data_IF_876467216810
#
_entry.id   IF_876467216810
#
_cell.length_a   1.000
_cell.length_b   1.000
_cell.length_c   1.000
_cell.angle_alpha   90.00
_cell.angle_beta   90.00
_cell.angle_gamma   90.00
#
_symmetry.space_group_name_H-M   'P 1'
#
loop_
_entity.id
_entity.type
_entity.pdbx_description
1 polymer ?
#
# COMPACT_ATOMS: atom_id res chain seq x y z
N UNK A 1 -49.30 -5.82 -33.85
CA UNK A 1 -49.49 -4.44 -34.56
C UNK A 1 -49.08 -3.46 -33.38
N UNK A 2 -48.95 -3.12 -32.70
CA UNK A 2 -48.39 -2.24 -31.29
C UNK A 2 -47.02 -2.34 -30.71
N UNK A 3 -45.75 -2.40 -31.23
CA UNK A 3 -44.79 -3.11 -30.74
C UNK A 3 -43.54 -1.73 -31.70
N UNK A 4 -44.06 -1.30 -32.19
CA UNK A 4 -42.83 -0.95 -33.21
C UNK A 4 -42.98 0.88 -33.41
N UNK A 5 -43.19 1.42 -31.72
CA UNK A 5 -43.40 3.26 -31.83
C UNK A 5 -43.06 3.36 -30.62
N UNK A 6 -42.35 3.16 -29.80
CA UNK A 6 -41.85 4.72 -29.18
C UNK A 6 -40.15 4.34 -28.88
N UNK A 7 -39.56 4.55 -29.99
CA UNK A 7 -38.00 4.41 -29.73
C UNK A 7 -37.93 6.37 -30.78
N UNK A 8 -38.26 7.29 -29.32
CA UNK A 8 -37.58 8.39 -29.74
C UNK A 8 -37.88 9.52 -28.63
N UNK A 9 -37.00 9.99 -27.85
CA UNK A 9 -37.33 11.53 -26.86
C UNK A 9 -36.90 10.41 -25.28
N UNK A 10 -36.03 10.13 -25.46
CA UNK A 10 -35.42 10.15 -23.51
C UNK A 10 -34.14 11.32 -23.77
N UNK A 11 -34.36 12.26 -23.56
CA UNK A 11 -33.37 13.01 -23.36
C UNK A 11 -31.85 12.03 -23.14
N UNK A 12 -30.35 12.27 -23.28
CA UNK A 12 -29.19 12.48 -23.32
C UNK A 12 -29.04 12.72 -22.08
N UNK A 13 -29.34 14.29 -21.29
CA UNK A 13 -29.48 14.49 -20.38
C UNK A 13 -30.19 14.29 -19.23
N UNK A 14 -31.06 12.94 -19.66
CA UNK A 14 -31.80 12.07 -18.10
C UNK A 14 -31.20 10.74 -18.15
N UNK A 15 -30.28 10.42 -18.93
CA UNK A 15 -29.55 9.21 -18.64
C UNK A 15 -28.24 9.39 -18.13
N UNK A 16 -27.62 10.51 -18.29
CA UNK A 16 -26.24 11.47 -18.14
C UNK A 16 -26.41 12.09 -16.39
N UNK A 17 -27.32 12.58 -16.09
CA UNK A 17 -27.82 12.55 -14.58
C UNK A 17 -28.28 11.86 -14.21
N UNK A 18 -29.01 10.24 -13.88
CA UNK A 18 -29.16 9.18 -13.50
C UNK A 18 -27.56 8.04 -13.42
N UNK A 19 -26.98 8.72 -14.72
CA UNK A 19 -25.48 7.73 -14.28
C UNK A 19 -24.27 8.96 -13.33
N UNK A 20 -24.73 10.00 -13.39
CA UNK A 20 -23.42 10.89 -12.85
C UNK A 20 -24.57 10.90 -10.98
N UNK A 21 -25.60 11.02 -11.15
CA UNK A 21 -26.57 10.14 -9.50
C UNK A 21 -26.32 9.10 -9.16
N UNK A 22 -25.88 8.05 -10.15
CA UNK A 22 -25.43 6.61 -9.43
C UNK A 22 -23.99 6.79 -9.32
N UNK A 23 -23.45 7.85 -10.07
CA UNK A 23 -21.43 7.66 -9.87
C UNK A 23 -21.50 8.39 -8.66
N UNK A 24 -21.93 9.90 -8.22
CA UNK A 24 -22.11 10.35 -6.87
C UNK A 24 -22.85 9.36 -6.20
N UNK A 25 -23.67 8.69 -5.64
CA UNK A 25 -24.12 7.71 -5.20
C UNK A 25 -23.29 6.85 -4.72
N UNK A 26 -23.00 6.31 -5.64
CA UNK A 26 -21.57 5.05 -5.33
C UNK A 26 -20.70 5.66 -5.04
N UNK A 27 -20.19 6.89 -5.43
CA UNK A 27 -19.01 7.22 -4.90
C UNK A 27 -19.24 7.94 -3.16
N UNK A 28 -20.20 8.40 -3.33
CA UNK A 28 -20.80 8.90 -2.21
C UNK A 28 -21.16 7.25 -1.20
N UNK A 29 -21.59 6.44 -1.49
CA UNK A 29 -21.77 4.99 -0.87
C UNK A 29 -20.28 4.79 -0.05
N UNK A 30 -19.60 4.60 -1.00
CA UNK A 30 -18.41 3.59 -0.63
C UNK A 30 -17.43 4.75 0.27
N UNK A 31 -17.11 5.87 0.04
CA UNK A 31 -16.24 6.42 0.41
C UNK A 31 -17.07 7.21 1.82
N UNK A 32 -18.19 7.73 1.39
CA UNK A 32 -19.17 7.66 2.98
C UNK A 32 -19.08 6.58 3.90
N UNK A 33 -19.08 5.22 3.38
CA UNK A 33 -19.20 4.10 4.58
C UNK A 33 -17.86 3.88 4.80
N UNK A 34 -16.67 4.39 3.98
CA UNK A 34 -15.10 4.20 4.72
C UNK A 34 -15.18 5.59 6.01
N UNK A 35 -15.60 6.33 5.73
CA UNK A 35 -15.54 7.66 6.15
C UNK A 35 -16.60 8.31 7.58
N UNK A 36 -17.86 7.15 7.37
CA UNK A 36 -18.94 7.40 8.34
C UNK A 36 -18.16 6.19 9.51
N UNK A 37 -17.79 4.96 9.27
CA UNK A 37 -17.44 4.26 10.14
C UNK A 37 -15.75 4.91 11.00
N UNK A 38 -15.07 5.19 10.11
CA UNK A 38 -14.10 5.64 10.73
C UNK A 38 -14.05 7.17 11.89
N UNK A 39 -15.32 7.53 11.27
CA UNK A 39 -15.78 8.60 12.50
C UNK A 39 -16.83 8.08 12.87
N UNK A 40 -17.68 7.05 12.87
CA UNK A 40 -19.04 6.55 13.75
C UNK A 40 -18.76 4.99 14.51
N UNK A 41 -19.25 4.44 15.31
CA UNK A 41 -19.48 3.39 15.69
C UNK A 41 -20.80 2.84 14.78
N UNK A 42 -20.12 1.41 14.08
CA UNK A 42 -21.32 1.06 13.51
C UNK A 42 -22.92 0.60 13.83
N UNK A 43 -23.18 0.86 15.18
CA UNK A 43 -24.49 0.71 15.63
C UNK A 43 -25.08 1.98 16.09
N UNK A 44 -24.43 3.26 15.63
CA UNK A 44 -24.46 4.77 15.44
C UNK A 44 -24.81 5.03 14.13
N UNK A 45 -24.30 4.45 12.94
CA UNK A 45 -24.64 4.44 12.07
C UNK A 45 -25.74 3.49 11.21
N UNK A 46 -26.55 2.28 12.21
CA UNK A 46 -27.16 2.05 12.01
C UNK A 46 -28.65 2.43 12.62
N UNK A 47 -28.41 3.10 13.69
CA UNK A 47 -29.14 3.92 14.35
C UNK A 47 -29.82 5.36 13.52
N UNK A 48 -29.19 5.51 12.45
CA UNK A 48 -29.53 6.52 11.67
C UNK A 48 -29.79 6.47 10.61
N UNK A 49 -29.57 5.60 9.77
CA UNK A 49 -29.74 5.36 8.68
C UNK A 49 -31.12 3.87 8.48
N UNK A 50 -32.19 4.71 7.86
CA UNK A 50 -33.93 3.86 7.68
C UNK A 50 -33.63 2.79 7.18
N UNK A 51 -34.19 1.46 7.84
CA UNK A 51 -34.22 0.13 7.73
C UNK A 51 -33.92 -0.68 6.45
N UNK A 52 -34.74 0.28 4.83
CA UNK A 52 -34.49 0.13 3.85
C UNK A 52 -32.90 -0.20 2.74
N UNK A 53 -32.04 0.70 4.09
CA UNK A 53 -30.85 1.10 3.71
C UNK A 53 -29.92 -0.32 4.61
N UNK A 54 -30.65 -1.50 5.23
CA UNK A 54 -29.38 -2.49 6.19
C UNK A 54 -28.62 -3.18 5.11
N UNK A 55 -29.20 -3.32 3.41
CA UNK A 55 -28.14 -3.79 2.88
C UNK A 55 -27.07 -3.09 2.10
N UNK A 56 -27.17 -2.07 2.63
CA UNK A 56 -25.76 -0.98 2.03
C UNK A 56 -24.98 -1.05 3.12
N UNK A 57 -25.54 -1.21 4.43
CA UNK A 57 -24.66 -0.63 5.41
C UNK A 57 -23.71 -1.68 5.44
N UNK A 58 -22.22 -1.46 6.09
CA UNK A 58 -20.90 -2.13 5.98
C UNK A 58 -21.40 -3.28 7.10
N UNK A 59 -20.75 -3.97 6.54
CA UNK A 59 -20.51 -5.27 7.97
C UNK A 59 -19.46 -4.54 9.15
N UNK A 60 -20.10 -5.36 9.94
CA UNK A 60 -19.12 -5.02 11.50
C UNK A 60 -17.53 -5.33 11.16
N UNK A 61 -16.73 -4.37 11.86
CA UNK A 61 -15.52 -4.67 11.90
C UNK A 61 -15.13 -5.52 12.84
N UNK A 62 -15.02 -6.96 12.82
CA UNK A 62 -14.41 -8.08 13.14
C UNK A 62 -13.42 -8.41 12.88
N UNK A 63 -12.50 -8.84 13.39
CA UNK A 63 -11.24 -10.01 12.91
C UNK A 63 -12.11 -11.58 12.85
N UNK A 64 -11.33 -11.79 11.67
CA UNK A 64 -11.89 -13.21 11.10
C UNK A 64 -10.81 -14.04 11.09
N UNK A 65 -10.90 -14.50 12.48
CA UNK A 65 -9.19 -15.76 12.75
C UNK A 65 -9.38 -17.14 12.44
N UNK A 66 -9.14 -17.66 11.03
CA UNK A 66 -9.11 -18.48 10.45
C UNK A 66 -8.60 -19.90 11.37
N UNK A 67 -7.65 -19.54 12.67
CA UNK A 67 -7.48 -20.90 13.83
C UNK A 67 -8.72 -21.13 14.46
N UNK A 68 -9.75 -20.36 14.78
CA UNK A 68 -10.68 -20.66 15.81
C UNK A 68 -12.23 -21.19 14.52
N UNK A 69 -11.72 -20.97 13.41
CA UNK A 69 -13.37 -21.07 12.74
C UNK A 69 -13.78 -22.51 12.80
N UNK A 70 -15.39 -22.66 11.91
CA UNK A 70 -14.98 -24.18 12.04
C UNK A 70 -15.01 -24.46 10.56
N UNK A 71 -13.94 -25.89 11.20
CA UNK A 71 -13.38 -26.40 10.07
C UNK A 71 -11.56 -25.99 10.27
N UNK A 72 -11.03 -24.98 11.58
CA UNK A 72 -9.65 -24.86 11.82
C UNK A 72 -8.98 -26.15 12.32
N UNK A 73 -9.67 -27.10 12.58
CA UNK A 73 -9.35 -28.13 13.17
C UNK A 73 -8.61 -28.84 12.07
N UNK A 74 -8.83 -28.78 10.64
CA UNK A 74 -8.20 -29.39 9.35
C UNK A 74 -7.32 -28.54 8.53
N UNK A 75 -7.51 -27.46 9.31
CA UNK A 75 -6.08 -26.61 8.69
C UNK A 75 -4.32 -26.38 9.07
N UNK A 76 -3.79 -26.41 8.42
CA UNK A 76 -2.39 -26.34 8.60
C UNK A 76 -1.87 -25.32 9.94
N UNK A 77 -1.30 -26.20 10.40
CA UNK A 77 -0.65 -24.92 11.54
C UNK A 77 -1.78 -24.73 12.57
N UNK A 78 -3.31 -25.06 13.05
CA UNK A 78 -3.89 -25.13 13.85
C UNK A 78 -3.43 -25.26 15.37
N UNK A 79 -2.41 -26.18 15.37
CA UNK A 79 -1.57 -27.06 16.81
C UNK A 79 -1.01 -25.49 17.40
N UNK A 80 -0.30 -24.94 16.28
CA UNK A 80 0.91 -24.14 16.71
C UNK A 80 0.40 -23.36 16.67
N UNK A 81 -0.65 -22.46 16.35
CA UNK A 81 -1.57 -20.90 16.41
C UNK A 81 -2.23 -21.00 18.18
N UNK A 82 -2.70 -22.25 17.83
CA UNK A 82 -2.98 -22.41 19.63
C UNK A 82 -2.05 -22.37 20.54
N UNK A 83 -0.70 -23.00 20.42
CA UNK A 83 0.26 -22.58 21.27
C UNK A 83 0.89 -21.42 20.99
N UNK A 84 0.81 -20.81 19.97
CA UNK A 84 1.71 -19.31 19.62
C UNK A 84 0.40 -18.42 20.71
N UNK A 85 -0.76 -18.65 20.52
CA UNK A 85 -1.84 -18.05 21.26
C UNK A 85 -1.71 -17.91 22.70
N UNK A 86 -1.57 -19.12 23.54
CA UNK A 86 -1.06 -19.08 24.82
C UNK A 86 0.57 -18.76 24.83
N UNK A 87 1.06 -18.75 24.42
CA UNK A 87 2.67 -18.40 24.57
C UNK A 87 2.52 -16.72 24.45
N UNK A 88 1.97 -16.42 23.49
CA UNK A 88 1.69 -14.36 23.62
C UNK A 88 0.85 -14.00 25.12
N UNK A 89 -0.39 -14.87 25.25
CA UNK A 89 -1.07 -14.59 26.42
C UNK A 89 -0.56 -14.56 27.99
N UNK A 90 0.78 -15.45 27.85
CA UNK A 90 2.13 -16.04 29.30
C UNK A 90 3.24 -15.06 28.83
N UNK A 91 2.86 -14.16 27.61
CA UNK A 91 4.18 -12.48 27.85
C UNK A 91 5.37 -13.74 27.38
N UNK A 92 5.56 -13.82 26.86
CA UNK A 92 6.99 -14.69 26.04
C UNK A 92 8.04 -13.70 25.47
N UNK A 93 8.64 -14.06 25.25
CA UNK A 93 9.85 -13.24 24.26
C UNK A 93 9.80 -13.48 22.76
N UNK A 94 10.26 -12.74 21.99
CA UNK A 94 10.85 -12.83 20.65
C UNK A 94 11.24 -14.36 20.69
N UNK A 95 12.07 -14.75 21.21
CA UNK A 95 13.19 -15.88 20.77
C UNK A 95 11.99 -17.67 21.29
N UNK A 96 11.07 -17.41 22.17
CA UNK A 96 10.01 -17.91 21.99
C UNK A 96 8.88 -18.38 20.87
N UNK A 97 8.53 -17.06 20.56
CA UNK A 97 7.73 -17.38 19.33
C UNK A 97 8.87 -17.78 18.45
N UNK A 98 10.17 -17.41 17.85
CA UNK A 98 10.58 -18.21 17.02
C UNK A 98 10.88 -19.78 16.54
N UNK A 99 11.01 -20.49 18.41
CA UNK A 99 10.87 -21.63 18.85
C UNK A 99 9.83 -22.71 18.26
N UNK A 100 8.85 -21.89 18.81
CA UNK A 100 7.31 -22.15 18.22
C UNK A 100 6.73 -22.48 16.90
N UNK A 101 7.51 -20.69 16.55
CA UNK A 101 7.33 -21.46 14.71
C UNK A 101 8.11 -22.12 13.88
N UNK A 102 9.35 -22.59 14.37
CA UNK A 102 10.42 -23.34 14.28
C UNK A 102 10.00 -25.43 13.93
N UNK A 103 8.22 -25.44 14.08
CA UNK A 103 7.80 -26.46 14.34
C UNK A 103 6.82 -26.29 13.21
N UNK A 104 6.63 -25.88 12.54
CA UNK A 104 5.64 -25.42 11.44
C UNK A 104 6.59 -25.87 9.92
N UNK A 105 5.77 -27.06 9.54
CA UNK A 105 6.40 -27.23 8.12
C UNK A 105 6.54 -26.63 6.76
N UNK A 106 7.52 -26.79 6.12
CA UNK A 106 7.52 -25.48 4.76
C UNK A 106 6.86 -25.70 3.74
N UNK A 107 5.62 -25.66 3.20
CA UNK A 107 4.91 -26.41 2.04
C UNK A 107 5.39 -25.88 0.87
N UNK A 108 6.49 -25.01 1.21
CA UNK A 108 7.01 -24.90 -0.35
C UNK A 108 8.37 -25.46 -0.40
N UNK A 109 8.73 -26.24 0.62
CA UNK A 109 9.71 -27.53 0.15
C UNK A 109 9.47 -28.45 -0.24
N UNK A 110 8.15 -28.75 -0.61
CA UNK A 110 7.54 -30.27 -1.53
C UNK A 110 7.44 -29.58 -2.68
N UNK A 111 7.47 -28.05 -3.25
CA UNK A 111 7.34 -28.32 -4.60
C UNK A 111 8.58 -27.31 -4.81
N UNK A 112 9.57 -26.69 -4.49
CA UNK A 112 10.73 -26.02 -5.09
C UNK A 112 11.83 -26.45 -4.72
N UNK A 113 11.99 -27.51 -3.57
CA UNK A 113 12.93 -28.14 -3.65
C UNK A 113 13.78 -27.59 -2.24
N UNK A 114 14.72 -27.84 -1.89
CA UNK A 114 15.96 -27.40 -0.79
C UNK A 114 16.18 -26.01 -0.98
N UNK A 115 15.42 -24.90 -0.46
CA UNK A 115 16.14 -24.01 -0.80
C UNK A 115 15.11 -22.62 -0.92
N UNK A 116 13.86 -22.63 -0.37
CA UNK A 116 12.87 -21.93 -0.41
C UNK A 116 13.23 -21.07 1.09
N UNK A 117 13.18 -19.49 0.54
CA UNK A 117 14.17 -18.37 1.26
C UNK A 117 13.25 -18.17 2.60
N UNK A 118 11.79 -18.23 2.46
CA UNK A 118 10.49 -17.64 3.11
C UNK A 118 9.75 -19.20 3.04
N UNK A 119 9.07 -19.19 4.31
CA UNK A 119 8.20 -20.16 5.05
C UNK A 119 6.42 -19.28 5.09
N UNK A 120 5.60 -19.63 4.01
CA UNK A 120 4.07 -18.43 4.31
C UNK A 120 3.64 -19.32 4.92
N UNK A 121 3.21 -20.60 5.55
CA UNK A 121 2.74 -21.15 6.92
C UNK A 121 3.33 -20.62 7.84
N UNK A 122 4.46 -20.63 8.20
CA UNK A 122 5.15 -19.70 9.59
C UNK A 122 4.64 -18.13 9.78
N UNK A 123 5.15 -17.16 8.64
CA UNK A 123 4.62 -16.20 8.20
C UNK A 123 2.42 -15.96 8.76
N UNK A 124 1.80 -16.88 8.43
CA UNK A 124 0.74 -16.95 8.56
C UNK A 124 0.34 -17.00 9.60
N UNK A 125 0.48 -18.46 10.32
CA UNK A 125 -0.14 -18.51 11.68
C UNK A 125 0.34 -17.51 12.96
N UNK A 126 1.68 -16.56 12.06
CA UNK A 126 2.46 -15.74 12.92
C UNK A 126 1.57 -14.53 13.15
N UNK A 127 1.71 -14.02 11.40
CA UNK A 127 0.47 -12.62 11.39
C UNK A 127 -1.25 -12.59 12.06
N UNK A 128 -1.87 -14.11 11.68
CA UNK A 128 -2.80 -14.25 11.88
C UNK A 128 -3.51 -13.88 13.89
N UNK A 129 -2.06 -15.08 14.24
CA UNK A 129 -2.05 -15.15 16.09
C UNK A 129 -1.84 -13.95 16.53
N UNK A 130 -0.87 -12.80 16.21
CA UNK A 130 -0.83 -11.62 16.85
C UNK A 130 -1.83 -10.36 16.59
N UNK A 131 -1.71 -10.28 15.20
CA UNK A 131 -3.23 -9.26 15.07
C UNK A 131 -4.68 -9.66 15.53
N UNK A 132 -5.04 -10.68 15.71
CA UNK A 132 -6.09 -11.57 16.21
C UNK A 132 -6.22 -10.87 17.67
N UNK A 133 -4.98 -11.11 18.47
CA UNK A 133 -4.73 -11.04 19.78
C UNK A 133 -4.70 -9.42 20.51
N UNK A 134 -3.85 -8.63 19.28
CA UNK A 134 -4.08 -7.02 19.25
C UNK A 134 -5.46 -6.45 19.07
N UNK A 135 -6.37 -6.78 18.39
CA UNK A 135 -7.29 -6.38 17.58
C UNK A 135 -8.66 -5.69 18.26
N UNK A 136 -8.12 -5.60 19.62
CA UNK A 136 -9.24 -4.95 20.54
C UNK A 136 -8.72 -3.23 20.27
N UNK A 137 -7.70 -2.75 19.99
CA UNK A 137 -7.30 -1.14 19.04
C UNK A 137 -6.02 -1.18 18.37
N UNK A 138 -6.38 -0.14 17.76
CA UNK A 138 -5.11 0.52 16.78
C UNK A 138 -4.29 0.08 17.44
N UNK A 139 -4.20 0.73 18.85
CA UNK A 139 -2.83 0.99 19.97
C UNK A 139 -1.99 -0.14 20.23
N UNK A 140 -2.92 -1.82 20.41
CA UNK A 140 -2.72 -2.76 20.98
C UNK A 140 -1.86 -3.45 19.67
N UNK A 141 -2.79 -3.18 18.57
CA UNK A 141 -1.95 -3.97 17.51
C UNK A 141 -0.84 -3.12 17.30
N UNK A 142 -0.53 -1.94 17.14
CA UNK A 142 0.88 -0.81 16.89
C UNK A 142 1.44 -1.38 18.31
N UNK A 143 1.38 -2.19 19.55
CA UNK A 143 2.24 -2.44 20.77
C UNK A 143 3.06 -3.97 20.27
N UNK A 144 2.01 -4.60 19.62
CA UNK A 144 2.16 -5.91 19.37
C UNK A 144 3.43 -6.15 18.14
N UNK A 145 2.78 -5.19 17.03
CA UNK A 145 3.88 -4.54 16.24
C UNK A 145 5.39 -4.40 16.62
N UNK A 146 5.44 -3.46 17.86
CA UNK A 146 6.73 -2.86 18.27
C UNK A 146 7.40 -3.65 18.83
N UNK A 147 6.54 -4.82 19.99
CA UNK A 147 7.23 -5.75 20.60
C UNK A 147 7.64 -6.68 19.60
N UNK A 148 7.23 -7.57 18.97
CA UNK A 148 8.00 -8.82 18.07
C UNK A 148 8.26 -8.10 16.82
N UNK A 149 8.82 -6.77 16.64
CA UNK A 149 9.47 -6.33 15.53
C UNK A 149 10.93 -7.34 14.89
N UNK A 150 11.41 -7.69 15.70
CA UNK A 150 12.12 -8.56 15.86
C UNK A 150 12.05 -10.13 14.49
N UNK A 151 10.77 -10.17 14.84
CA UNK A 151 10.49 -11.75 14.48
C UNK A 151 9.62 -11.56 12.99
N UNK A 152 8.88 -9.98 12.79
CA UNK A 152 8.45 -9.74 11.64
C UNK A 152 9.63 -9.15 10.77
N UNK A 153 10.99 -8.82 10.81
CA UNK A 153 12.18 -8.73 10.05
C UNK A 153 12.47 -10.19 10.15
N UNK A 154 12.75 -10.89 10.45
CA UNK A 154 13.07 -12.33 10.53
C UNK A 154 12.13 -13.41 9.55
N UNK A 155 11.20 -13.07 9.48
CA UNK A 155 10.56 -13.58 8.62
C UNK A 155 9.77 -12.80 7.39
N UNK A 156 9.58 -11.89 7.15
CA UNK A 156 9.31 -10.60 6.16
C UNK A 156 10.53 -10.34 5.30
N UNK A 157 11.85 -10.96 4.86
CA UNK A 157 13.06 -11.11 4.89
C UNK A 157 12.85 -10.41 3.23
N UNK A 158 11.88 -10.92 2.46
CA UNK A 158 11.80 -11.25 0.76
C UNK A 158 10.08 -10.67 0.71
N UNK A 159 10.38 -9.99 -0.57
CA UNK A 159 9.50 -10.02 -1.09
C UNK A 159 7.98 -10.63 -1.02
N UNK A 160 8.19 -11.78 -1.31
CA UNK A 160 7.44 -12.58 -1.36
C UNK A 160 6.85 -12.48 0.12
N UNK A 161 7.82 -12.80 1.00
CA UNK A 161 7.74 -12.61 2.20
C UNK A 161 6.76 -11.52 2.69
N UNK A 162 6.77 -10.76 2.28
CA UNK A 162 5.85 -9.44 2.55
C UNK A 162 4.75 -9.78 1.98
N UNK A 163 4.68 -9.85 0.43
CA UNK A 163 3.22 -10.28 0.24
C UNK A 163 2.45 -11.39 1.24
N UNK A 164 3.15 -12.54 1.92
CA UNK A 164 2.54 -13.41 2.62
C UNK A 164 2.02 -12.48 3.96
N UNK A 165 2.57 -11.66 4.49
CA UNK A 165 2.46 -10.95 5.41
C UNK A 165 0.86 -10.01 4.73
N UNK A 166 0.87 -9.21 3.86
CA UNK A 166 -0.26 -8.58 3.57
C UNK A 166 -1.55 -9.15 3.17
N UNK A 167 -0.95 -10.25 2.40
CA UNK A 167 -2.63 -11.45 2.52
C UNK A 167 -3.05 -11.83 4.03
N UNK A 168 -2.07 -12.01 4.91
CA UNK A 168 -2.18 -12.83 6.13
C UNK A 168 -3.10 -11.75 7.18
N UNK A 169 -2.65 -10.34 6.66
CA UNK A 169 -3.65 -9.11 7.06
C UNK A 169 -4.97 -8.71 6.69
N UNK A 170 -4.74 -8.75 5.10
CA UNK A 170 -6.03 -8.82 4.59
C UNK A 170 -6.80 -10.03 4.82
N UNK A 171 -6.73 -10.90 5.25
CA UNK A 171 -7.59 -12.28 5.29
C UNK A 171 -8.41 -11.76 6.49
N UNK A 172 -7.20 -11.52 8.00
CA UNK A 172 -8.12 -11.52 9.35
C UNK A 172 -8.68 -10.31 9.49
N UNK A 173 -8.75 -9.00 8.40
CA UNK A 173 -8.97 -7.94 8.38
C UNK A 173 -10.07 -7.46 6.97
N UNK A 174 -10.30 -8.32 6.12
CA UNK A 174 -11.39 -8.14 5.28
C UNK A 174 -12.50 -7.46 6.04
N UNK A 175 -13.27 -7.14 6.74
CA UNK A 175 -14.56 -6.63 6.62
C UNK A 175 -13.66 -5.24 7.92
N UNK A 176 -12.36 -4.78 8.29
CA UNK A 176 -12.40 -3.80 8.61
C UNK A 176 -11.52 -2.81 7.72
N UNK A 177 -11.68 -2.11 6.94
CA UNK A 177 -10.45 -1.93 5.97
C UNK A 177 -9.78 -0.38 6.86
N UNK A 178 -10.23 0.33 7.54
CA UNK A 178 -9.59 1.19 8.39
C UNK A 178 -8.52 0.57 8.75
N UNK A 179 -8.71 -0.58 9.71
CA UNK A 179 -7.46 -1.07 9.84
C UNK A 179 -6.49 -1.81 9.11
N UNK A 180 -6.83 -2.11 8.04
CA UNK A 180 -6.03 -3.07 6.80
C UNK A 180 -5.06 -0.94 6.52
N UNK A 181 -5.46 -0.34 6.11
CA UNK A 181 -5.07 0.80 6.10
C UNK A 181 -3.57 1.19 6.94
N UNK A 182 -4.17 1.22 8.43
CA UNK A 182 -3.20 1.93 9.65
C UNK A 182 -2.23 0.56 10.02
N UNK A 183 -2.52 -0.53 9.66
CA UNK A 183 -1.20 -1.42 9.82
C UNK A 183 -0.40 -1.45 8.78
N UNK A 184 -0.80 -1.25 7.64
CA UNK A 184 -0.28 -0.79 6.36
C UNK A 184 0.82 0.14 6.57
N UNK A 185 0.24 1.38 7.18
CA UNK A 185 0.88 2.72 7.28
C UNK A 185 1.63 2.79 7.86
N UNK A 186 1.51 1.48 9.44
CA UNK A 186 2.75 1.65 10.67
C UNK A 186 3.83 0.50 10.36
N UNK A 187 3.51 -0.21 9.24
CA UNK A 187 4.53 -1.33 8.67
C UNK A 187 5.59 -1.21 7.64
N UNK A 188 4.59 0.41 7.14
CA UNK A 188 6.12 1.20 6.13
C UNK A 188 6.57 1.64 6.87
N UNK A 189 6.09 2.90 7.98
CA UNK A 189 6.65 3.38 8.85
C UNK A 189 7.97 2.69 9.76
N UNK A 190 7.56 1.24 9.80
CA UNK A 190 8.96 1.13 10.54
C UNK A 190 9.99 -0.06 9.47
N UNK A 191 9.63 0.20 8.04
CA UNK A 191 10.54 -0.80 7.27
C UNK A 191 10.21 -2.28 7.45
N UNK A 192 9.21 -2.47 7.60
CA UNK A 192 8.61 -4.23 7.73
C UNK A 192 7.90 -4.44 6.70
N UNK A 193 7.39 -3.61 5.40
CA UNK A 193 6.88 -3.69 3.93
C UNK A 193 7.93 -2.55 3.00
N UNK A 194 8.27 -3.01 2.25
CA UNK A 194 8.77 -2.04 1.33
C UNK A 194 7.30 -1.21 0.41
N UNK A 195 7.62 -0.45 -0.25
CA UNK A 195 6.49 0.33 -0.68
C UNK A 195 6.59 -0.67 -2.87
N UNK A 196 7.40 -1.37 -2.94
CA UNK A 196 7.46 -2.14 -4.00
C UNK A 196 6.12 -3.37 -3.60
N UNK A 197 6.37 -3.81 -2.53
CA UNK A 197 5.82 -4.78 -2.29
C UNK A 197 4.35 -4.60 -1.85
N UNK A 198 3.90 -3.73 -1.58
CA UNK A 198 2.51 -2.65 -0.83
C UNK A 198 2.29 -2.70 -2.62
N UNK A 199 2.63 -2.14 -3.07
CA UNK A 199 2.16 -1.84 -5.08
C UNK A 199 2.16 -2.98 -5.62
N UNK A 200 2.62 -3.96 -5.54
CA UNK A 200 2.65 -5.54 -6.24
C UNK A 200 1.17 -6.40 -5.43
N UNK A 201 1.18 -6.02 -4.18
CA UNK A 201 0.01 -6.49 -3.52
C UNK A 201 -1.45 -5.56 -4.07
N UNK A 202 -1.07 -4.36 -4.23
CA UNK A 202 -2.58 -3.78 -4.41
C UNK A 202 -3.05 -3.99 -5.92
N UNK A 203 -1.99 -4.84 -6.52
CA UNK A 203 -2.52 -5.12 -8.03
C UNK A 203 -3.18 -6.64 -8.00
N UNK A 204 -2.39 -7.30 -7.17
CA UNK A 204 -2.88 -9.09 -6.87
C UNK A 204 -4.13 -9.81 -7.22
N UNK A 205 -4.15 -10.80 -7.85
CA UNK A 205 -5.00 -11.73 -8.08
C UNK A 205 -6.17 -11.55 -6.61
N UNK A 206 -5.62 -11.84 -5.89
CA UNK A 206 -6.77 -11.32 -4.05
C UNK A 206 -7.62 -10.22 -4.22
N UNK A 207 -6.56 -9.54 -4.10
CA UNK A 207 -7.30 -7.87 -4.60
C UNK A 207 -8.22 -7.23 -5.46
N UNK A 208 -8.51 -8.20 -6.35
CA UNK A 208 -9.24 -8.19 -7.29
C UNK A 208 -10.64 -7.65 -7.04
N UNK A 209 -11.32 -8.44 -6.28
CA UNK A 209 -12.57 -8.05 -5.87
C UNK A 209 -12.59 -6.81 -4.86
N UNK A 210 -11.91 -6.15 -4.78
CA UNK A 210 -11.57 -4.70 -3.75
C UNK A 210 -11.16 -4.01 -4.10
N UNK A 211 -10.32 -4.01 -5.43
CA UNK A 211 -9.56 -3.40 -6.26
C UNK A 211 -10.52 -1.87 -6.33
N UNK A 212 -11.94 -1.94 -6.94
CA UNK A 212 -12.96 -0.54 -7.17
C UNK A 212 -13.10 0.46 -5.81
N UNK A 213 -12.67 -0.11 -4.78
CA UNK A 213 -12.81 0.25 -3.27
C UNK A 213 -12.09 1.39 -3.25
N UNK A 214 -12.29 2.61 -2.16
CA UNK A 214 -11.57 3.82 -1.86
C UNK A 214 -10.18 3.34 -1.29
N UNK A 215 -10.03 2.73 0.22
CA UNK A 215 -9.14 1.84 0.88
C UNK A 215 -8.06 1.60 -0.02
N UNK A 216 -8.24 0.75 -1.07
CA UNK A 216 -7.03 0.80 -1.96
C UNK A 216 -6.49 1.72 -2.42
N UNK A 217 -6.88 2.61 -2.91
CA UNK A 217 -6.42 3.63 -3.42
C UNK A 217 -5.93 4.89 -2.53
N UNK A 218 -6.20 5.04 -1.17
CA UNK A 218 -5.83 5.52 -0.18
C UNK A 218 -4.08 4.64 0.25
N UNK A 219 -4.85 3.38 0.15
CA UNK A 219 -3.12 2.85 0.14
C UNK A 219 -2.10 3.01 -0.39
N UNK A 220 -2.53 3.01 -2.10
CA UNK A 220 -1.37 3.31 -2.59
C UNK A 220 -0.78 4.71 -2.73
N UNK A 221 -1.99 5.93 -2.68
CA UNK A 221 -0.79 6.90 -2.46
C UNK A 221 -0.69 7.19 -0.95
N UNK A 222 -0.64 6.93 -0.18
CA UNK A 222 -0.14 6.60 1.16
C UNK A 222 1.09 6.10 1.30
N UNK A 223 1.15 5.22 0.17
CA UNK A 223 2.84 4.64 -0.22
C UNK A 223 3.79 5.78 -0.52
N UNK A 224 2.93 5.86 -2.15
CA UNK A 224 4.19 7.03 -2.90
C UNK A 224 3.68 8.30 -1.76
N UNK A 225 3.41 8.86 -1.29
CA UNK A 225 3.56 9.64 -0.38
C UNK A 225 4.68 9.65 0.57
N UNK A 226 4.75 8.47 1.37
CA UNK A 226 5.73 8.27 2.44
C UNK A 226 6.84 7.85 1.27
N UNK A 227 7.01 7.40 0.06
CA UNK A 227 8.29 7.30 -0.65
C UNK A 227 8.73 8.11 -1.11
N UNK A 228 8.27 9.49 -1.33
CA UNK A 228 8.37 11.06 -1.86
C UNK A 228 8.87 11.93 -0.68
N UNK A 229 7.87 12.07 0.28
CA UNK A 229 8.46 12.29 1.69
C UNK A 229 9.93 11.81 2.28
N UNK A 230 9.76 10.27 1.69
CA UNK A 230 11.39 9.82 2.52
C UNK A 230 12.65 10.18 1.58
N UNK A 231 11.99 10.45 0.44
CA UNK A 231 13.37 11.09 -0.70
C UNK A 231 13.88 12.33 -0.18
N UNK A 232 12.72 13.44 -0.24
CA UNK A 232 12.69 14.92 -0.27
C UNK A 232 13.56 15.03 1.61
N UNK A 233 13.09 14.40 2.32
CA UNK A 233 13.75 14.17 3.57
C UNK A 233 14.89 14.43 3.33
N UNK A 234 15.62 12.97 2.69
CA UNK A 234 17.38 12.56 2.35
C UNK A 234 17.61 13.90 1.85
N UNK A 235 17.43 14.02 0.88
CA UNK A 235 17.44 15.23 -0.11
C UNK A 235 18.05 16.71 0.65
N UNK A 236 16.79 16.85 1.88
CA UNK A 236 17.01 18.06 2.12
C UNK A 236 18.03 18.14 3.49
N UNK A 237 18.12 16.75 4.32
CA UNK A 237 19.43 15.67 5.75
C UNK A 237 20.79 16.09 4.99
N UNK A 238 20.96 16.07 3.39
CA UNK A 238 22.12 15.76 2.64
C UNK A 238 22.69 17.42 1.99
N UNK A 239 21.62 18.44 1.71
CA UNK A 239 22.03 19.47 1.07
C UNK A 239 22.21 20.17 2.69
N UNK A 240 21.65 20.11 3.98
CA UNK A 240 22.37 20.54 5.03
C UNK A 240 23.62 20.05 5.39
N UNK A 241 23.92 18.81 5.27
CA UNK A 241 25.09 18.68 5.56
C UNK A 241 26.57 19.27 4.59
N UNK A 242 25.86 19.18 3.25
CA UNK A 242 26.74 19.54 2.47
C UNK A 242 27.44 20.88 2.96
N UNK A 243 26.16 22.12 2.87
CA UNK A 243 26.39 23.36 3.29
C UNK A 243 27.08 23.32 4.90
N UNK A 244 27.10 22.95 5.70
CA UNK A 244 27.46 22.74 6.77
C UNK A 244 29.21 22.72 6.76
N UNK A 245 29.56 21.36 5.55
CA UNK A 245 30.87 21.43 4.93
C UNK A 245 31.71 22.57 4.40
N UNK A 246 30.93 22.90 3.72
CA UNK A 246 31.41 24.05 2.96
C UNK A 246 31.56 25.16 3.31
N UNK A 247 30.86 25.28 4.80
CA UNK A 247 31.32 27.13 5.78
C UNK A 247 32.19 26.44 5.97
N UNK A 248 32.75 25.47 6.50
CA UNK A 248 34.07 25.04 7.58
C UNK A 248 35.33 25.08 6.43
N UNK A 249 35.08 24.63 5.26
CA UNK A 249 36.15 25.02 4.29
C UNK A 249 36.64 26.13 3.87
N UNK A 250 35.30 27.01 4.05
CA UNK A 250 36.02 28.79 3.46
C UNK A 250 36.78 29.74 4.72
N UNK A 251 36.77 29.19 5.94
CA UNK A 251 37.17 29.98 7.17
C UNK A 251 38.69 29.76 7.01
N UNK A 252 39.47 29.29 6.66
CA UNK A 252 40.72 29.20 6.37
C UNK A 252 41.92 29.99 5.97
N UNK A 253 41.27 31.13 5.42
CA UNK A 253 41.76 32.27 4.73
C UNK A 253 41.48 33.90 5.03
N UNK A 254 41.59 33.82 5.94
CA UNK A 254 41.95 34.88 6.68
C UNK A 254 41.97 35.13 8.10
N UNK A 255 43.48 35.28 8.28
CA UNK A 255 43.97 35.73 9.82
C UNK A 255 44.06 36.65 10.16
N UNK A 256 43.37 36.90 11.61
CA UNK A 256 44.26 37.50 12.64
C UNK A 256 44.28 36.91 14.36
N UNK A 257 44.87 36.13 14.79
CA UNK A 257 44.78 36.24 16.05
C UNK A 257 44.13 36.89 17.26
N UNK A 258 43.82 36.38 17.89
CA UNK A 258 43.38 36.83 19.41
C UNK A 258 42.41 35.80 20.04
N UNK A 259 43.08 35.19 21.07
CA UNK A 259 42.61 35.21 22.52
C UNK A 259 41.60 34.54 22.62
N UNK A 260 40.76 33.84 24.10
CA UNK A 260 40.03 33.05 24.72
C UNK A 260 38.10 33.09 24.96
N UNK A 261 38.12 32.26 25.47
CA UNK A 261 37.11 31.97 26.63
C UNK A 261 36.23 31.40 25.71
N UNK A 262 35.86 30.07 26.44
CA UNK A 262 34.38 29.56 27.19
C UNK A 262 33.49 29.11 25.90
N UNK A 263 33.78 27.44 26.21
CA UNK A 263 32.50 26.87 26.42
C UNK A 263 31.38 26.78 25.44
N UNK A 264 31.38 26.09 24.38
CA UNK A 264 30.71 25.98 23.48
C UNK A 264 30.60 24.36 22.32
N UNK A 265 29.80 23.76 22.76
CA UNK A 265 29.64 22.43 21.92
C UNK A 265 30.41 22.13 20.93
N UNK A 266 31.31 21.03 21.45
CA UNK A 266 31.60 20.44 19.66
C UNK A 266 30.39 19.70 19.52
N UNK A 267 29.61 20.57 18.54
CA UNK A 267 28.41 20.03 17.46
C UNK A 267 28.67 19.35 16.23
N UNK A 268 28.67 17.99 16.47
CA UNK A 268 28.72 17.38 15.06
C UNK A 268 28.69 17.94 14.15
N UNK A 269 30.14 18.26 13.69
CA UNK A 269 30.61 18.00 12.40
C UNK A 269 30.09 16.89 11.55
N UNK A 270 29.75 17.12 10.29
CA UNK A 270 29.49 15.94 9.45
C UNK A 270 31.01 15.84 8.63
N UNK A 271 31.62 15.08 8.75
CA UNK A 271 32.78 14.37 7.58
C UNK A 271 32.70 14.44 6.10
N UNK A 272 33.75 14.12 5.52
CA UNK A 272 33.52 13.79 4.17
C UNK A 272 32.77 12.52 4.15
N UNK A 273 33.00 11.49 4.60
CA UNK A 273 32.90 9.85 4.69
C UNK A 273 31.31 9.98 5.13
N UNK A 274 30.53 11.11 6.04
CA UNK A 274 29.41 10.56 6.31
C UNK A 274 28.77 11.41 5.29
N UNK A 275 28.77 12.69 4.92
CA UNK A 275 28.76 12.78 2.91
C UNK A 275 28.13 12.22 2.22
N UNK A 276 29.25 11.36 1.70
CA UNK A 276 29.33 9.98 0.82
C UNK A 276 28.23 8.99 1.65
N UNK A 277 28.34 8.82 1.96
CA UNK A 277 27.03 7.60 2.96
C UNK A 277 25.73 8.39 2.97
N UNK A 278 25.67 9.50 2.87
CA UNK A 278 24.08 10.04 2.62
C UNK A 278 23.92 10.44 1.34
N UNK A 279 24.92 10.18 0.79
CA UNK A 279 24.57 10.54 -1.14
C UNK A 279 24.03 9.15 -1.60
N UNK A 280 25.04 7.48 -1.23
CA UNK A 280 24.92 6.60 -1.55
C UNK A 280 23.16 6.58 -1.34
N UNK A 281 23.07 6.85 0.23
CA UNK A 281 21.88 6.42 0.76
C UNK A 281 20.40 7.30 -0.14
N UNK A 282 20.75 8.60 -0.38
CA UNK A 282 19.75 9.11 -1.18
C UNK A 282 19.78 8.59 -2.54
N UNK A 283 20.63 8.34 -3.43
CA UNK A 283 20.82 7.54 -4.52
C UNK A 283 19.58 6.01 -5.22
N UNK A 284 20.09 5.42 -3.84
CA UNK A 284 19.23 4.35 -3.78
C UNK A 284 18.20 4.26 -3.33
N UNK A 285 17.13 5.38 -2.24
CA UNK A 285 16.15 5.91 -1.94
C UNK A 285 15.56 6.40 -3.19
N UNK A 286 16.39 7.41 -4.26
CA UNK A 286 15.38 7.61 -5.72
C UNK A 286 15.15 6.69 -6.44
N UNK A 287 16.39 5.61 -6.34
CA UNK A 287 16.29 4.24 -7.13
C UNK A 287 15.08 3.25 -6.88
N UNK A 288 14.71 3.23 -5.51
CA UNK A 288 13.55 2.85 -5.21
C UNK A 288 12.36 3.50 -5.47
N UNK A 289 12.09 4.95 -5.56
CA UNK A 289 11.00 5.70 -6.02
C UNK A 289 11.12 5.61 -7.21
N UNK A 290 11.51 5.65 -7.90
CA UNK A 290 11.66 5.42 -9.60
C UNK A 290 11.06 3.74 -10.00
N UNK A 291 11.34 2.68 -9.35
CA UNK A 291 11.08 1.85 -9.25
C UNK A 291 9.45 1.35 -8.89
N UNK A 292 9.42 2.62 -7.85
CA UNK A 292 7.85 2.25 -7.11
C UNK A 292 7.05 2.80 -7.97
N UNK A 293 7.03 4.04 -8.80
CA UNK A 293 6.37 4.52 -10.11
C UNK A 293 6.43 3.08 -11.08
N UNK A 294 7.70 2.79 -11.82
CA UNK A 294 7.68 2.05 -12.84
C UNK A 294 6.62 0.59 -12.43
N UNK A 295 6.85 -0.13 -11.17
CA UNK A 295 5.95 -0.85 -10.99
C UNK A 295 4.49 -0.58 -10.90
N UNK A 296 4.12 0.57 -10.49
CA UNK A 296 2.85 0.86 -10.38
C UNK A 296 1.94 1.40 -11.94
N UNK A 297 3.00 1.82 -12.84
CA UNK A 297 2.59 2.33 -14.06
C UNK A 297 2.30 0.93 -15.34
N UNK A 298 3.22 0.28 -14.74
CA UNK A 298 3.60 -1.11 -15.77
C UNK A 298 2.37 -2.47 -15.19
N UNK A 299 1.69 -2.08 -13.78
CA UNK A 299 0.67 -2.59 -13.26
C UNK A 299 -0.71 -2.31 -13.66
N UNK A 300 -0.44 -0.97 -14.26
CA UNK A 300 -1.66 -0.08 -14.73
C UNK A 300 -2.24 -0.73 -16.38
N UNK A 301 -0.79 -0.32 -16.80
CA UNK A 301 -0.88 -0.92 -18.48
C UNK A 301 -1.14 -2.82 -18.46
N UNK A 302 -0.54 -3.36 -17.63
CA UNK A 302 -1.03 -5.17 -17.90
C UNK A 302 -2.89 -4.98 -17.69
N UNK A 303 -2.90 -4.35 -16.62
CA UNK A 303 -4.40 -4.78 -15.97
C UNK A 303 -5.71 -3.93 -16.69
N UNK A 304 -4.70 -3.13 -17.66
CA UNK A 304 -5.73 -2.06 -18.45
C UNK A 304 -6.01 -2.92 -20.19
N UNK A 305 -4.42 -2.81 -20.48
CA UNK A 305 -4.49 -4.23 -21.76
C UNK A 305 -4.94 -5.39 -21.86
N UNK A 306 -4.99 -6.26 -20.36
CA UNK A 306 -5.71 -7.96 -19.89
C UNK A 306 -7.34 -7.48 -20.29
N UNK A 307 -7.96 -6.28 -19.99
CA UNK A 307 -9.11 -6.17 -19.83
C UNK A 307 -9.68 -5.42 -21.82
N UNK A 308 -8.91 -4.57 -22.17
CA UNK A 308 -8.95 -4.11 -23.93
C UNK A 308 -8.84 -5.43 -24.08
N UNK A 309 -8.37 -6.22 -24.29
CA UNK A 309 -7.95 -7.73 -24.79
C UNK A 309 -9.06 -8.35 -24.85
N UNK A 310 -9.39 -8.67 -23.46
CA UNK A 310 -10.32 -9.26 -23.09
C UNK A 310 -11.76 -9.34 -23.66
N UNK A 311 -11.78 -7.65 -23.86
CA UNK A 311 -13.42 -7.32 -24.27
C UNK A 311 -13.16 -7.13 -26.11
N UNK A 312 -12.37 -7.25 -26.30
CA UNK A 312 -12.19 -7.45 -27.85
C UNK A 312 -12.42 -8.80 -28.39
N UNK A 313 -11.97 -9.88 -27.37
CA UNK A 313 -12.21 -11.23 -27.97
C UNK A 313 -13.53 -11.47 -27.55
N UNK A 314 -14.43 -10.83 -26.42
CA UNK A 314 -15.49 -11.61 -26.09
C UNK A 314 -16.14 -10.88 -26.92
N UNK A 315 -16.11 -10.00 -27.60
CA UNK A 315 -16.58 -9.01 -28.81
C UNK A 315 -18.09 -7.90 -27.27
N UNK A 316 -17.16 -7.73 -26.24
CA UNK A 316 -18.02 -6.67 -25.41
C UNK A 316 -17.20 -5.12 -24.86
N UNK A 317 -18.09 -4.27 -24.89
CA UNK A 317 -17.78 -3.01 -24.86
C UNK A 317 -17.42 -2.87 -23.71
N UNK A 318 -16.07 -2.27 -24.03
CA UNK A 318 -14.84 -2.21 -22.96
C UNK A 318 -14.82 -1.18 -21.90
N UNK A 319 -15.69 0.06 -22.51
CA UNK A 319 -16.45 1.34 -21.60
C UNK A 319 -17.05 0.83 -20.74
N UNK A 320 -16.24 -0.23 -19.67
CA UNK A 320 -17.83 -0.52 -18.47
C UNK A 320 -16.98 0.72 -17.31
N UNK A 321 -17.62 0.06 -16.01
CA UNK A 321 -17.50 0.68 -14.91
C UNK A 321 -16.00 0.61 -14.70
N UNK A 322 -15.76 -0.47 -14.96
CA UNK A 322 -14.55 -1.10 -14.05
C UNK A 322 -13.23 -0.56 -14.91
N UNK A 323 -13.28 -0.65 -15.96
CA UNK A 323 -12.45 0.20 -17.37
C UNK A 323 -12.69 2.06 -16.22
N UNK A 324 -13.74 2.63 -17.11
CA UNK A 324 -13.57 4.08 -16.58
C UNK A 324 -13.35 4.02 -14.86
N UNK A 325 -13.26 3.67 -14.04
CA UNK A 325 -12.43 3.05 -12.86
C UNK A 325 -10.86 3.36 -12.54
N UNK A 326 -10.89 2.24 -13.59
CA UNK A 326 -9.14 2.01 -13.41
C UNK A 326 -8.55 3.26 -14.54
N UNK A 327 -9.10 3.44 -15.25
CA UNK A 327 -8.56 4.56 -15.94
C UNK A 327 -8.34 5.92 -15.04
N UNK A 328 -9.32 6.22 -14.91
CA UNK A 328 -9.06 7.83 -13.45
C UNK A 328 -8.29 7.23 -12.67
N UNK A 329 -8.13 6.35 -11.87
CA UNK A 329 -7.02 5.92 -11.26
C UNK A 329 -5.57 6.09 -11.57
N UNK A 330 -5.44 5.51 -13.03
CA UNK A 330 -4.40 5.79 -13.50
C UNK A 330 -3.94 8.15 -13.57
N UNK A 331 -5.19 8.54 -13.85
CA UNK A 331 -5.13 9.69 -14.39
C UNK A 331 -4.95 10.58 -13.05
N UNK A 332 -5.39 9.75 -11.78
CA UNK A 332 -5.45 10.19 -10.67
C UNK A 332 -3.95 9.85 -9.81
N UNK A 333 -2.77 9.25 -10.54
CA UNK A 333 -1.75 8.73 -9.53
C UNK A 333 -0.78 9.94 -10.96
N UNK A 334 -0.89 10.26 -11.95
CA UNK A 334 -0.48 11.43 -12.62
C UNK A 334 -0.33 13.00 -12.19
N UNK A 335 -1.86 13.49 -11.80
CA UNK A 335 -1.85 14.38 -11.61
C UNK A 335 -1.83 14.73 -9.80
N UNK A 336 -2.07 13.89 -8.82
CA UNK A 336 -1.20 13.67 -7.24
C UNK A 336 -0.49 13.98 -6.96
N UNK A 337 0.91 13.13 -7.89
CA UNK A 337 1.66 13.16 -7.95
C UNK A 337 3.03 13.78 -8.90
N UNK A 338 2.43 14.89 -10.04
CA UNK A 338 2.73 15.36 -11.33
C UNK A 338 4.43 15.70 -10.99
N UNK A 339 4.84 16.37 -9.57
CA UNK A 339 6.30 16.63 -9.48
C UNK A 339 7.18 15.54 -9.93
N UNK A 340 6.78 14.24 -9.20
CA UNK A 340 7.83 13.22 -9.27
C UNK A 340 7.73 12.78 -10.72
N UNK A 341 6.29 12.46 -11.30
CA UNK A 341 6.68 11.94 -12.40
C UNK A 341 7.02 12.39 -13.85
N UNK A 342 6.58 13.88 -13.49
CA UNK A 342 7.88 14.65 -14.60
C UNK A 342 9.19 14.28 -14.79
N UNK A 343 9.90 14.39 -13.06
CA UNK A 343 11.30 13.99 -12.80
C UNK A 343 11.66 12.22 -13.89
N UNK A 344 10.72 11.44 -13.92
CA UNK A 344 11.14 10.77 -14.46
C UNK A 344 10.21 10.25 -16.14
N UNK A 345 9.74 11.13 -16.70
CA UNK A 345 8.99 11.29 -17.85
C UNK A 345 9.70 10.59 -19.02
N UNK A 346 11.32 10.50 -19.10
CA UNK A 346 11.87 10.34 -20.05
C UNK A 346 12.10 8.74 -20.28
N UNK A 347 12.20 8.15 -18.79
CA UNK A 347 12.23 6.68 -18.40
C UNK A 347 10.95 6.08 -18.80
N UNK A 348 9.53 6.66 -18.69
CA UNK A 348 8.55 6.37 -18.50
C UNK A 348 7.57 6.28 -19.97
N UNK A 349 8.12 7.26 -21.18
CA UNK A 349 8.02 7.48 -22.53
C UNK A 349 8.94 6.53 -23.01
N UNK A 350 10.19 6.01 -22.59
CA UNK A 350 10.57 5.25 -23.62
C UNK A 350 11.10 3.43 -22.91
N UNK A 351 10.42 2.93 -21.74
CA UNK A 351 9.91 1.74 -21.05
C UNK A 351 9.01 1.41 -21.09
N UNK A 352 7.93 2.28 -20.71
CA UNK A 352 6.35 2.00 -20.62
C UNK A 352 4.95 2.61 -21.81
N UNK A 353 5.30 3.75 -21.71
CA UNK A 353 4.44 4.74 -22.48
C UNK A 353 4.77 4.95 -23.63
N UNK A 354 5.33 3.78 -24.59
CA UNK A 354 5.59 3.83 -26.05
C UNK A 354 4.98 3.83 -27.33
N UNK A 355 4.78 4.00 -28.22
CA UNK A 355 3.82 3.99 -29.86
C UNK A 355 2.95 2.51 -29.37
N UNK A 356 3.79 1.64 -29.21
CA UNK A 356 3.23 0.14 -29.10
C UNK A 356 1.90 -0.03 -28.36
N UNK A 357 1.90 0.95 -27.24
CA UNK A 357 0.95 0.92 -26.22
C UNK A 357 -0.54 1.52 -26.64
N UNK A 358 -1.55 0.29 -26.55
CA UNK A 358 -2.83 0.95 -26.71
C UNK A 358 -3.38 2.31 -26.53
N UNK A 359 -4.03 3.12 -27.62
CA UNK A 359 -3.96 4.55 -27.46
C UNK A 359 -4.86 4.60 -26.40
N UNK A 360 -5.75 4.00 -26.06
CA UNK A 360 -6.49 4.74 -25.11
C UNK A 360 -5.44 5.07 -23.44
N UNK A 361 -4.58 4.10 -23.15
CA UNK A 361 -3.84 4.36 -22.18
C UNK A 361 -2.94 5.09 -22.24
N UNK A 362 -2.20 5.11 -23.56
CA UNK A 362 -1.16 6.20 -24.54
C UNK A 362 -1.82 7.72 -24.08
N UNK A 363 -3.31 7.50 -24.10
CA UNK A 363 -3.62 9.34 -24.47
C UNK A 363 -3.60 9.68 -22.80
N UNK A 364 -3.84 9.03 -22.29
CA UNK A 364 -3.61 9.18 -20.77
C UNK A 364 -2.39 10.14 -20.33
N UNK A 365 -1.03 9.41 -20.58
CA UNK A 365 0.18 10.16 -20.60
C UNK A 365 0.68 11.19 -21.87
N UNK A 366 -0.29 10.99 -22.86
CA UNK A 366 -0.20 12.68 -23.63
C UNK A 366 -1.01 13.62 -22.61
N UNK A 367 -2.35 13.39 -22.29
CA UNK A 367 -2.55 14.56 -21.88
C UNK A 367 -1.70 14.97 -20.37
N UNK A 368 -1.27 14.15 -19.48
CA UNK A 368 -0.33 14.58 -18.49
C UNK A 368 0.57 15.54 -19.48
N UNK A 369 1.76 14.84 -20.27
CA UNK A 369 2.38 15.37 -20.75
C UNK A 369 2.02 17.72 -21.44
N UNK A 370 0.94 17.58 -21.84
CA UNK A 370 0.43 18.56 -22.31
C UNK A 370 -0.31 19.34 -20.75
N UNK A 371 0.39 18.80 -19.72
CA UNK A 371 -0.25 20.20 -18.98
C UNK A 371 1.24 20.29 -18.30
N UNK A 372 2.58 20.01 -18.94
CA UNK A 372 3.52 20.22 -18.62
C UNK A 372 4.19 20.75 -19.87
N UNK A 373 4.20 20.51 -20.77
CA UNK A 373 4.59 21.60 -22.02
C UNK A 373 3.36 22.95 -22.03
#
# INVERSE_FOLDING_TARGET
MICSRISTSLAPSFAFSLFILRKIYYLWSTSFKFFLISLSYHQRIRDIVPRSYDSVLPARAEPFYKYTADGASSLPGTAVAQQLMQSIKNRCSPEDILSVLKELPNPLEDDEGPGTRYNPLKIDVFVQTIFFLGSKSFSHSFAAIAKFNQVFKLLADSEEAQLCVLRSIYELWRNHQQMICVLIDKMLKIQLLDCSAVANWIFSKEMSHDFTKMYIWEILHLTIQKMSKYVSRLTRELKEAREKLARSGGNTSSGDDSDDSMGGRRDDKPTEEMVERMEERLETAQGDQKNLFLIIFQRFIMILSEHLVRCDTDNKEFDNYWYRWTIGRLQQVFLAHHEQVQMYSGTLETLLFTQDLDPHILDIFHQFYALSA
#
